data_IF_784839113496
#
_entry.id   IF_784839113496
#
_cell.length_a   1.000
_cell.length_b   1.000
_cell.length_c   1.000
_cell.angle_alpha   90.00
_cell.angle_beta   90.00
_cell.angle_gamma   90.00
#
_symmetry.space_group_name_H-M   'P 1'
#
loop_
_entity.id
_entity.type
_entity.pdbx_description
1 polymer ?
#
# COMPACT_ATOMS: atom_id res chain seq x y z
N UNK A 1 4.44 5.29 4.85
CA UNK A 1 5.43 4.29 5.74
C UNK A 1 4.38 3.04 5.47
N UNK A 2 5.04 2.20 5.21
CA UNK A 2 4.41 0.92 4.90
C UNK A 2 5.12 -0.19 5.73
N UNK A 3 3.76 -0.80 7.17
CA UNK A 3 4.36 -1.63 7.71
C UNK A 3 3.66 -3.31 7.53
N UNK A 4 4.54 -4.18 7.85
CA UNK A 4 3.47 -5.75 7.82
C UNK A 4 3.59 -6.41 8.65
N UNK A 5 2.91 -6.76 9.10
CA UNK A 5 2.19 -7.87 10.20
C UNK A 5 2.07 -9.10 10.18
N UNK A 6 2.96 -10.33 10.04
CA UNK A 6 2.27 -11.63 9.41
C UNK A 6 1.72 -12.12 10.40
N UNK A 7 0.61 -12.85 10.89
CA UNK A 7 -0.83 -13.12 11.25
C UNK A 7 -1.17 -14.92 10.48
N UNK A 8 -1.29 -15.81 11.55
CA UNK A 8 -2.17 -16.72 11.05
C UNK A 8 -3.59 -16.66 11.91
N UNK A 9 -4.39 -16.77 11.15
CA UNK A 9 -5.54 -16.83 11.23
C UNK A 9 -6.58 -18.09 10.58
N UNK A 10 -7.10 -18.58 11.62
CA UNK A 10 -7.82 -20.18 11.17
C UNK A 10 -7.22 -21.06 10.53
N UNK A 11 -5.89 -20.85 10.42
CA UNK A 11 -5.02 -22.21 9.86
C UNK A 11 -4.61 -21.03 8.33
N UNK A 12 -4.99 -19.83 7.85
CA UNK A 12 -4.60 -19.51 7.15
C UNK A 12 -3.49 -18.05 7.00
N UNK A 13 -2.16 -17.95 6.23
CA UNK A 13 -1.21 -17.47 6.51
C UNK A 13 -1.77 -15.67 6.02
N UNK A 14 -1.43 -14.93 6.83
CA UNK A 14 -2.20 -13.57 6.41
C UNK A 14 -0.80 -12.52 6.62
N UNK A 15 -1.02 -11.48 6.14
CA UNK A 15 -0.28 -10.41 6.37
C UNK A 15 -0.99 -8.78 6.48
N UNK A 16 -1.16 -8.72 7.39
CA UNK A 16 -1.47 -6.80 7.70
C UNK A 16 -0.97 -6.52 7.20
N UNK A 17 -1.24 -5.46 6.40
CA UNK A 17 -0.58 -4.32 5.87
C UNK A 17 -1.26 -3.16 6.00
N UNK A 18 -0.22 -2.11 7.25
CA UNK A 18 -0.39 -0.89 7.15
C UNK A 18 -0.11 -0.08 6.40
N UNK A 19 -0.93 0.89 5.70
CA UNK A 19 -0.24 1.80 4.75
C UNK A 19 -0.55 2.91 5.22
N UNK A 20 0.38 3.77 5.25
CA UNK A 20 0.37 5.23 5.76
C UNK A 20 0.93 6.62 5.38
N UNK A 21 0.02 7.29 5.00
CA UNK A 21 0.60 9.16 4.29
C UNK A 21 0.93 10.40 5.20
N UNK A 22 1.93 10.85 5.16
CA UNK A 22 1.81 11.67 6.20
C UNK A 22 0.46 13.03 6.11
N UNK A 23 0.46 13.78 7.12
CA UNK A 23 -0.48 14.84 7.56
C UNK A 23 0.01 16.05 6.32
N UNK A 24 1.16 16.19 6.29
CA UNK A 24 1.21 17.19 5.14
C UNK A 24 0.76 16.74 3.48
N UNK A 25 0.48 16.17 3.61
CA UNK A 25 -0.35 15.63 2.10
C UNK A 25 -2.01 16.02 2.36
N UNK A 26 -1.77 17.34 1.57
CA UNK A 26 -2.73 17.87 1.33
C UNK A 26 -3.68 17.30 0.09
N UNK A 27 -4.92 16.75 0.72
CA UNK A 27 -6.25 16.37 -0.01
C UNK A 27 -7.37 16.15 1.50
N UNK A 28 -8.66 16.19 0.55
CA UNK A 28 -9.73 16.25 1.31
C UNK A 28 -10.46 14.44 0.97
N UNK A 29 -9.72 13.64 0.34
CA UNK A 29 -9.88 12.77 0.30
C UNK A 29 -8.70 11.26 0.15
N UNK A 30 -8.47 10.10 0.64
CA UNK A 30 -7.87 9.66 0.15
C UNK A 30 -8.17 7.92 0.07
N UNK A 31 -8.32 7.96 -1.39
CA UNK A 31 -8.59 5.99 -1.73
C UNK A 31 -7.35 5.25 -1.83
N UNK A 32 -7.35 3.80 -1.47
CA UNK A 32 -6.20 3.08 -1.92
C UNK A 32 -6.73 2.23 -2.64
N UNK A 33 -6.00 1.78 -4.02
CA UNK A 33 -6.70 0.74 -4.78
C UNK A 33 -5.38 -0.06 -4.99
N UNK A 34 -5.84 -1.19 -5.40
CA UNK A 34 -4.91 -2.45 -6.17
C UNK A 34 -5.19 -3.81 -6.57
N UNK A 35 -4.64 -4.63 -6.83
CA UNK A 35 -5.29 -6.29 -6.65
C UNK A 35 -6.17 -6.77 -5.94
N UNK A 36 -5.81 -6.10 -4.77
CA UNK A 36 -6.83 -6.83 -3.71
C UNK A 36 -7.96 -6.51 -3.27
N UNK A 37 -8.52 -5.10 -4.33
CA UNK A 37 -9.88 -4.94 -4.67
C UNK A 37 -10.49 -4.29 -5.46
N UNK A 38 -9.67 -5.23 -6.72
CA UNK A 38 -10.08 -4.98 -8.09
C UNK A 38 -9.93 -3.66 -8.79
N UNK A 39 -9.13 -3.12 -7.78
CA UNK A 39 -8.66 -1.63 -8.44
C UNK A 39 -9.91 -0.71 -8.06
N UNK A 40 -10.83 -0.56 -7.19
CA UNK A 40 -12.20 -0.08 -6.80
C UNK A 40 -11.70 1.05 -5.89
N UNK A 41 -11.98 1.96 -6.51
CA UNK A 41 -12.15 3.28 -6.08
C UNK A 41 -12.75 3.83 -4.29
N UNK A 42 -13.93 2.88 -4.15
CA UNK A 42 -15.32 3.26 -3.38
C UNK A 42 -14.65 2.48 -2.08
N UNK A 43 -14.01 1.15 -2.18
CA UNK A 43 -14.20 0.23 -0.69
C UNK A 43 -13.28 0.67 -0.34
N UNK A 44 -12.17 1.17 -0.27
CA UNK A 44 -10.98 1.44 0.69
C UNK A 44 -10.26 2.68 1.31
N UNK A 45 -11.35 3.79 1.42
CA UNK A 45 -10.93 4.61 1.77
C UNK A 45 -9.96 4.65 3.53
N UNK A 46 -9.08 5.82 3.39
CA UNK A 46 -7.98 6.19 4.54
C UNK A 46 -8.83 6.89 5.38
N UNK A 47 -8.36 6.73 6.26
CA UNK A 47 -8.74 7.34 7.58
C UNK A 47 -7.72 8.07 8.17
N UNK A 48 -8.15 9.53 8.70
CA UNK A 48 -7.10 10.44 9.57
C UNK A 48 -6.97 10.01 11.24
N UNK A 49 -5.32 9.74 11.21
CA UNK A 49 -5.56 9.51 12.97
C UNK A 49 -5.28 10.71 13.65
N UNK A 50 -4.85 10.10 15.27
CA UNK A 50 -4.70 11.57 15.89
C UNK A 50 -3.36 12.80 15.93
N UNK A 51 -3.06 12.25 15.30
CA UNK A 51 -1.79 13.20 14.50
C UNK A 51 -1.76 13.59 12.80
N UNK A 52 -3.35 13.46 12.31
CA UNK A 52 -3.20 14.00 11.36
C UNK A 52 -3.17 12.94 9.93
N UNK A 53 -2.20 12.02 10.48
CA UNK A 53 -1.59 11.15 8.94
C UNK A 53 -3.24 10.15 8.72
N UNK A 54 -3.19 10.24 7.38
CA UNK A 54 -3.59 9.03 6.53
C UNK A 54 -3.64 7.43 7.17
N UNK A 55 -4.26 6.93 6.92
CA UNK A 55 -3.71 5.32 7.26
C UNK A 55 -4.79 4.71 6.79
N UNK A 56 -4.77 2.76 6.04
CA UNK A 56 -5.51 1.96 6.51
C UNK A 56 -4.93 0.60 7.08
N UNK A 57 -5.76 -0.18 7.38
CA UNK A 57 -4.91 -1.89 7.15
C UNK A 57 -6.10 -2.44 6.70
N UNK A 58 -4.67 -3.33 5.66
CA UNK A 58 -5.35 -4.45 4.74
C UNK A 58 -4.67 -5.52 4.99
N UNK A 59 -5.96 -6.52 5.27
CA UNK A 59 -5.06 -8.20 5.23
C UNK A 59 -5.25 -8.78 3.98
N UNK A 60 -3.88 -9.19 3.59
CA UNK A 60 -3.47 -9.97 2.21
C UNK A 60 -3.03 -11.35 2.71
N UNK A 61 -3.21 -12.24 1.48
CA UNK A 61 -2.62 -13.78 2.00
C UNK A 61 -0.83 -13.16 1.83
N UNK A 62 -0.38 -13.96 2.73
CA UNK A 62 1.13 -14.55 2.58
C UNK A 62 1.95 -14.99 1.04
N UNK A 63 3.15 -14.55 0.50
CA UNK A 63 3.95 -15.01 -0.09
C UNK A 63 3.22 -14.67 -1.30
N UNK A 64 2.78 -13.52 -1.76
CA UNK A 64 2.39 -12.67 -3.01
C UNK A 64 2.81 -11.50 -2.76
N UNK A 65 2.72 -10.83 -4.05
CA UNK A 65 2.95 -9.62 -3.99
C UNK A 65 1.86 -8.71 -4.66
N UNK A 66 1.18 -7.57 -4.84
CA UNK A 66 0.27 -7.07 -4.68
C UNK A 66 0.87 -5.49 -5.62
N UNK A 67 -0.12 -5.19 -6.47
CA UNK A 67 0.26 -3.87 -7.23
C UNK A 67 -0.72 -3.09 -6.52
N UNK A 68 -0.54 -1.20 -5.83
CA UNK A 68 -1.35 -0.59 -5.54
C UNK A 68 -0.87 0.87 -5.63
N UNK A 69 -2.25 1.61 -5.67
CA UNK A 69 -1.56 3.29 -6.18
C UNK A 69 -2.43 3.81 -4.85
N UNK A 70 -2.12 4.92 -4.36
CA UNK A 70 -3.62 6.33 -3.59
C UNK A 70 -4.04 7.09 -5.34
N UNK A 71 -5.29 7.39 -4.58
CA UNK A 71 -6.16 8.49 -5.45
C UNK A 71 -6.59 9.58 -4.78
N UNK A 72 -6.17 10.59 -4.44
CA UNK A 72 -6.56 11.66 -3.86
C UNK A 72 -7.52 12.62 -4.46
N UNK A 73 -8.45 12.91 -3.88
CA UNK A 73 -9.60 13.73 -4.44
C UNK A 73 -10.22 13.38 -5.52
N UNK A 74 -10.25 11.99 -5.80
CA UNK A 74 -10.97 11.17 -6.90
C UNK A 74 -10.31 11.14 -8.14
N UNK A 75 -8.95 12.12 -8.33
CA UNK A 75 -8.35 12.41 -9.49
C UNK A 75 -6.45 11.95 -9.57
N UNK A 76 -6.14 12.51 -8.81
CA UNK A 76 -4.80 12.70 -8.11
C UNK A 76 -4.28 11.43 -8.14
N UNK A 77 -3.67 10.42 -9.01
CA UNK A 77 -2.73 9.36 -8.89
C UNK A 77 -1.35 9.61 -8.35
N UNK A 78 -1.40 8.30 -7.03
CA UNK A 78 -0.15 8.68 -5.98
C UNK A 78 0.84 7.39 -5.84
N UNK A 79 1.77 7.52 -6.12
CA UNK A 79 2.59 5.97 -5.41
C UNK A 79 3.10 6.19 -4.28
N UNK A 80 3.61 5.40 -3.65
CA UNK A 80 4.33 5.23 -2.14
C UNK A 80 6.13 5.35 -2.52
N UNK A 81 6.38 6.09 -2.30
CA UNK A 81 8.01 6.13 -1.54
C UNK A 81 8.60 4.97 -0.95
N UNK A 82 7.51 4.23 -0.06
CA UNK A 82 8.32 3.32 0.69
C UNK A 82 7.42 2.00 0.09
N UNK A 83 6.87 1.93 -1.13
CA UNK A 83 6.76 0.59 -1.72
C UNK A 83 8.30 -0.57 -1.63
N UNK A 84 7.62 -1.57 -1.98
CA UNK A 84 8.71 -3.09 -1.67
C UNK A 84 9.19 -2.81 -3.42
N UNK A 85 8.62 -2.34 -4.38
CA UNK A 85 9.11 -2.19 -5.87
C UNK A 85 8.17 -1.19 -6.37
N UNK A 86 8.18 -1.07 -7.86
CA UNK A 86 7.65 -0.25 -8.92
C UNK A 86 7.54 -1.53 -9.87
N UNK A 87 6.64 -1.60 -10.29
CA UNK A 87 5.79 -2.00 -11.95
C UNK A 87 5.21 -0.94 -13.05
N UNK A 88 6.04 -1.06 -14.06
CA UNK A 88 5.81 -0.34 -15.06
C UNK A 88 4.35 -0.86 -15.68
N UNK A 89 3.20 0.26 -16.01
CA UNK A 89 2.11 0.27 -16.11
C UNK A 89 2.01 0.56 -17.67
N UNK A 90 0.58 0.34 -18.26
CA UNK A 90 0.67 0.98 -19.73
C UNK A 90 -0.09 2.61 -19.98
N UNK A 91 0.15 3.18 -18.69
CA UNK A 91 -0.33 4.20 -19.03
C UNK A 91 0.88 5.36 -18.90
N UNK A 92 2.57 5.00 -19.16
CA UNK A 92 3.66 5.65 -19.05
C UNK A 92 3.88 5.69 -17.70
N UNK A 93 2.92 5.35 -16.38
CA UNK A 93 3.66 5.21 -14.80
C UNK A 93 4.15 4.03 -14.50
N UNK A 94 4.39 3.94 -13.24
CA UNK A 94 4.69 2.78 -12.51
C UNK A 94 3.76 2.65 -11.37
N UNK A 95 2.80 1.38 -11.01
CA UNK A 95 2.27 1.17 -9.70
C UNK A 95 3.49 0.54 -8.70
N UNK A 96 2.66 1.30 -7.42
CA UNK A 96 3.83 0.31 -6.46
C UNK A 96 3.49 -1.01 -6.00
N UNK A 97 4.20 -1.53 -5.69
CA UNK A 97 4.36 -3.14 -5.25
C UNK A 97 4.32 -2.90 -4.04
N UNK A 98 3.41 -4.14 -2.98
CA UNK A 98 3.93 -4.65 -1.69
C UNK A 98 4.06 -5.97 -2.17
N UNK A 99 4.88 -6.34 -1.09
CA UNK A 99 5.47 -7.90 -1.15
C UNK A 99 5.35 -8.58 0.11
N UNK A 100 4.35 -9.68 0.41
CA UNK A 100 3.58 -10.21 1.75
C UNK A 100 4.26 -11.82 1.84
N UNK A 101 5.79 -11.86 1.12
CA UNK A 101 6.79 -13.10 1.58
C UNK A 101 7.44 -12.79 2.14
N UNK A 102 7.71 -13.19 3.44
CA UNK A 102 7.93 -13.33 4.61
C UNK A 102 9.70 -13.07 4.87
N UNK A 103 10.61 -13.97 4.27
CA UNK A 103 11.39 -13.98 3.94
C UNK A 103 11.99 -12.36 2.75
N UNK A 104 11.29 -11.32 2.66
CA UNK A 104 11.26 -10.63 1.44
C UNK A 104 11.98 -9.25 2.43
N UNK A 105 13.16 -8.93 1.90
CA UNK A 105 14.18 -7.95 2.43
C UNK A 105 13.83 -6.64 1.55
N UNK A 106 13.50 -5.61 1.31
CA UNK A 106 13.59 -4.30 0.40
C UNK A 106 15.31 -4.36 0.20
N UNK A 107 16.30 -4.21 -0.62
CA UNK A 107 17.58 -4.01 -0.84
C UNK A 107 17.63 -2.22 -0.72
N UNK A 108 18.21 -2.20 0.41
CA UNK A 108 17.69 -0.53 0.95
C UNK A 108 19.35 0.31 0.18
N UNK A 109 19.93 -0.66 -0.35
CA UNK A 109 20.81 -0.08 -1.90
C UNK A 109 22.78 0.46 -0.57
N UNK A 110 22.81 0.37 0.83
CA UNK A 110 23.51 1.28 1.54
C UNK A 110 24.89 0.14 0.99
N UNK A 111 25.75 0.39 -0.09
CA UNK A 111 26.99 -0.21 -0.56
C UNK A 111 27.17 0.05 -1.79
N UNK A 112 28.16 1.15 -1.54
CA UNK A 112 29.60 1.75 -2.12
C UNK A 112 30.07 2.50 -1.65
#
# INVERSE_FOLDING_TARGET
MITKEFIERNGAQLVKVTFMLPDSLWAESVCLVGDFNDWDRTTHMLSRNHRGEWWIDVELDAGRFYQFRYICDNDRWMNDSDADAYIRNNHGSGNSVVVTEQSFKRYDGEGF
#
